data_IF_180705279965
#
_entry.id   IF_180705279965
#
_cell.length_a   1.000
_cell.length_b   1.000
_cell.length_c   1.000
_cell.angle_alpha   90.00
_cell.angle_beta   90.00
_cell.angle_gamma   90.00
#
_symmetry.space_group_name_H-M   'P 1'
#
loop_
_entity.id
_entity.type
_entity.pdbx_description
1 polymer ?
#
# COMPACT_ATOMS: atom_id res chain seq x y z
N UNK A 1 -22.11 -29.72 5.83
CA UNK A 1 -21.94 -28.40 6.35
C UNK A 1 -20.73 -28.27 6.75
N UNK A 2 -19.50 -28.28 5.89
CA UNK A 2 -18.44 -27.79 6.68
C UNK A 2 -18.13 -26.67 7.76
N UNK A 3 -17.36 -26.41 8.99
CA UNK A 3 -17.86 -25.18 9.87
C UNK A 3 -16.13 -24.73 9.82
N UNK A 4 -16.10 -23.13 9.18
CA UNK A 4 -14.74 -22.47 9.10
C UNK A 4 -15.00 -22.03 10.48
N UNK A 5 -13.81 -22.01 11.20
CA UNK A 5 -13.51 -21.49 12.22
C UNK A 5 -12.65 -20.39 12.67
N UNK A 6 -12.65 -19.22 12.87
CA UNK A 6 -11.75 -18.19 12.91
C UNK A 6 -11.41 -17.71 14.46
N UNK A 7 -10.03 -17.55 14.70
CA UNK A 7 -9.88 -17.58 16.20
C UNK A 7 -8.83 -16.16 15.94
N UNK A 8 -8.91 -14.95 17.12
CA UNK A 8 -8.35 -14.27 17.07
C UNK A 8 -7.55 -14.66 18.01
N UNK A 9 -6.09 -13.94 18.30
CA UNK A 9 -5.21 -14.72 19.12
C UNK A 9 -4.89 -13.08 19.88
N UNK A 10 -5.37 -12.48 20.04
CA UNK A 10 -4.99 -11.31 20.61
C UNK A 10 -4.60 -11.17 22.49
N UNK A 11 -5.63 -12.27 22.86
CA UNK A 11 -5.72 -11.86 24.20
C UNK A 11 -5.63 -13.20 24.85
N UNK A 12 -5.19 -14.05 24.39
CA UNK A 12 -4.67 -15.90 25.09
C UNK A 12 -2.73 -15.53 25.41
N UNK A 13 -2.75 -14.72 26.35
CA UNK A 13 -1.31 -14.88 26.90
C UNK A 13 -1.71 -14.45 28.31
N UNK A 14 -2.57 -15.58 29.48
CA UNK A 14 -2.53 -15.77 30.74
C UNK A 14 -3.39 -17.09 30.84
N UNK A 15 -2.95 -17.79 31.94
CA UNK A 15 -3.26 -18.92 32.36
C UNK A 15 -3.64 -19.85 31.62
N UNK A 16 -2.27 -21.36 32.08
CA UNK A 16 -2.03 -22.49 31.24
C UNK A 16 -1.10 -23.00 32.03
N UNK A 17 -0.52 -23.01 33.14
CA UNK A 17 0.50 -24.49 34.10
C UNK A 17 0.88 -25.66 33.41
N UNK A 18 1.72 -25.82 32.48
CA UNK A 18 2.12 -26.88 32.27
C UNK A 18 3.09 -27.45 33.05
N UNK A 19 3.39 -28.68 33.86
CA UNK A 19 4.33 -29.20 34.09
C UNK A 19 5.54 -30.05 33.43
N UNK A 20 6.40 -29.91 34.56
CA UNK A 20 8.38 -30.03 33.95
C UNK A 20 8.37 -31.28 33.78
N UNK A 21 8.81 -32.01 32.52
CA UNK A 21 9.57 -32.95 32.18
C UNK A 21 10.49 -33.02 31.33
N UNK A 22 11.94 -32.93 31.84
CA UNK A 22 13.00 -33.08 31.23
C UNK A 22 13.97 -33.85 29.99
N UNK A 23 14.05 -33.53 29.39
CA UNK A 23 15.59 -33.36 29.23
C UNK A 23 16.48 -32.85 27.86
N UNK A 24 17.43 -32.67 28.00
CA UNK A 24 18.47 -31.94 27.55
C UNK A 24 19.00 -32.65 26.44
N UNK A 25 19.45 -31.93 24.83
CA UNK A 25 20.81 -31.97 24.46
C UNK A 25 21.37 -31.43 23.63
N UNK A 26 21.72 -30.19 23.54
CA UNK A 26 22.40 -29.58 23.11
C UNK A 26 23.52 -29.55 21.84
N UNK A 27 23.96 -29.15 20.74
CA UNK A 27 25.32 -28.68 20.16
C UNK A 27 24.75 -29.62 18.49
N UNK A 28 25.53 -28.47 17.58
CA UNK A 28 25.60 -27.12 17.13
C UNK A 28 24.70 -26.69 15.83
N UNK A 29 25.16 -25.32 15.72
CA UNK A 29 24.44 -24.93 14.18
C UNK A 29 25.74 -23.99 14.38
N UNK A 30 26.22 -23.78 13.20
CA UNK A 30 27.27 -22.90 12.99
C UNK A 30 26.44 -21.42 12.70
N UNK A 31 27.15 -20.40 13.23
CA UNK A 31 26.89 -19.04 13.74
C UNK A 31 27.48 -18.17 12.55
N UNK A 32 26.41 -18.08 11.69
CA UNK A 32 26.61 -16.49 10.35
C UNK A 32 26.23 -15.27 11.42
N UNK A 33 27.25 -14.49 11.59
CA UNK A 33 26.56 -13.09 12.51
C UNK A 33 26.29 -12.18 11.19
N UNK A 34 24.97 -12.71 10.58
CA UNK A 34 24.73 -11.11 10.04
C UNK A 34 23.84 -10.35 11.29
N UNK A 35 25.21 -8.67 10.87
CA UNK A 35 24.71 -7.72 11.67
C UNK A 35 23.44 -7.06 11.29
N UNK A 36 22.32 -7.03 12.52
CA UNK A 36 21.08 -6.70 12.22
C UNK A 36 20.74 -5.09 12.78
N UNK A 37 21.85 -4.27 12.29
CA UNK A 37 22.03 -3.08 12.42
C UNK A 37 21.57 -1.92 11.34
N UNK A 38 21.07 -2.44 10.38
CA UNK A 38 21.12 -2.09 9.34
C UNK A 38 19.78 -1.42 8.98
N UNK A 39 18.33 -1.75 9.92
CA UNK A 39 17.35 -1.45 9.30
C UNK A 39 16.92 -0.05 9.91
N UNK A 40 17.10 0.88 10.66
CA UNK A 40 16.79 2.08 11.11
C UNK A 40 17.24 3.49 9.97
N UNK A 41 17.63 3.02 8.80
CA UNK A 41 17.50 3.78 7.63
C UNK A 41 16.98 3.47 6.80
N UNK A 42 16.09 2.60 6.39
CA UNK A 42 15.11 2.24 5.52
C UNK A 42 14.07 3.46 5.47
N UNK A 43 13.39 4.10 5.91
CA UNK A 43 12.44 4.63 6.25
C UNK A 43 12.82 6.04 5.48
N UNK A 44 14.03 6.75 6.27
CA UNK A 44 14.98 8.13 5.33
C UNK A 44 15.10 7.47 4.00
N UNK A 45 15.63 6.25 4.01
CA UNK A 45 16.12 5.67 2.60
C UNK A 45 14.70 5.78 1.32
N UNK A 46 13.46 5.51 1.68
CA UNK A 46 12.61 5.27 0.83
C UNK A 46 12.17 7.02 0.80
N UNK A 47 11.80 7.27 1.83
CA UNK A 47 11.55 8.90 1.33
C UNK A 47 12.34 9.83 0.54
N UNK A 48 13.72 9.28 0.54
CA UNK A 48 14.39 10.27 0.04
C UNK A 48 14.63 9.08 -1.81
N UNK A 49 14.37 7.86 -1.74
CA UNK A 49 14.11 7.34 -3.24
C UNK A 49 12.60 7.68 -3.99
N UNK A 50 11.81 8.16 -3.20
CA UNK A 50 10.80 8.90 -3.89
C UNK A 50 11.21 10.51 -4.14
N UNK A 51 12.07 11.12 -3.95
CA UNK A 51 12.29 12.55 -4.10
C UNK A 51 12.94 12.49 -5.60
N UNK A 52 11.85 13.74 -6.22
CA UNK A 52 12.31 14.01 -8.07
C UNK A 52 12.76 15.82 -7.97
N UNK A 53 13.49 15.90 -8.75
CA UNK A 53 13.84 17.48 -9.03
C UNK A 53 12.75 17.81 -9.94
N UNK A 54 12.34 18.59 -10.18
CA UNK A 54 11.85 19.94 -10.96
C UNK A 54 12.45 19.57 -12.18
N UNK A 55 11.05 19.58 -13.20
CA UNK A 55 12.25 19.90 -14.32
C UNK A 55 12.79 20.44 -15.14
N UNK A 56 12.25 21.87 -14.41
CA UNK A 56 12.90 22.97 -15.15
C UNK A 56 14.13 23.68 -14.22
N UNK A 57 14.38 23.50 -12.78
CA UNK A 57 14.93 24.24 -12.29
C UNK A 57 15.42 23.25 -11.29
N UNK A 58 16.25 23.85 -10.09
CA UNK A 58 16.68 22.92 -9.33
C UNK A 58 15.97 22.16 -7.48
N UNK A 59 14.96 22.75 -7.58
CA UNK A 59 13.88 22.22 -7.19
C UNK A 59 13.67 21.10 -6.26
N UNK A 60 13.56 20.15 -5.23
CA UNK A 60 13.45 18.97 -4.74
C UNK A 60 11.98 18.80 -4.34
N UNK A 61 11.34 17.83 -5.02
CA UNK A 61 9.99 17.04 -4.28
C UNK A 61 10.07 15.89 -3.76
N UNK A 62 9.09 16.01 -2.66
CA UNK A 62 8.77 14.32 -1.99
C UNK A 62 8.24 13.57 -3.08
N UNK A 63 7.39 13.82 -4.04
CA UNK A 63 6.80 13.24 -5.50
C UNK A 63 6.58 13.75 -6.67
N UNK A 64 6.31 13.25 -6.78
CA UNK A 64 5.93 13.66 -8.67
C UNK A 64 4.56 14.52 -8.67
N UNK A 65 3.59 14.50 -8.07
CA UNK A 65 2.22 15.61 -7.82
C UNK A 65 3.03 16.40 -7.60
N UNK A 66 3.50 17.00 -6.28
CA UNK A 66 3.96 18.03 -5.96
C UNK A 66 4.89 18.81 -7.22
N UNK A 67 5.93 17.76 -7.85
CA UNK A 67 6.78 18.74 -8.60
C UNK A 67 5.81 19.28 -9.57
N UNK A 68 5.07 18.05 -10.43
CA UNK A 68 4.09 18.76 -11.38
C UNK A 68 3.20 20.13 -10.89
N UNK A 69 2.75 19.82 -10.02
CA UNK A 69 1.24 21.34 -9.56
C UNK A 69 3.00 22.57 -9.13
N UNK A 70 4.45 22.29 -8.70
CA UNK A 70 5.04 23.41 -8.78
C UNK A 70 5.74 23.61 -10.24
N UNK A 71 5.76 23.03 -11.31
CA UNK A 71 5.81 23.08 -12.55
C UNK A 71 4.22 23.90 -13.41
N UNK A 72 3.44 23.73 -12.86
CA UNK A 72 1.97 24.28 -13.42
C UNK A 72 2.32 25.99 -13.03
N UNK A 73 2.60 26.11 -11.49
CA UNK A 73 2.08 27.53 -10.89
C UNK A 73 3.59 28.24 -11.39
N UNK A 74 5.05 27.57 -10.97
CA UNK A 74 6.15 28.08 -10.99
C UNK A 74 6.53 28.37 -13.45
N UNK A 75 6.43 27.57 -13.61
CA UNK A 75 7.04 27.28 -15.01
C UNK A 75 5.69 27.53 -16.12
N UNK A 76 4.69 27.70 -15.31
CA UNK A 76 3.34 27.60 -15.93
C UNK A 76 3.08 26.46 -17.30
N UNK A 77 3.78 25.33 -16.72
CA UNK A 77 3.79 24.17 -17.71
C UNK A 77 3.16 22.86 -16.61
N UNK A 78 1.98 22.61 -17.54
CA UNK A 78 0.90 21.47 -17.23
C UNK A 78 1.04 20.47 -17.87
N UNK A 79 1.94 19.70 -17.29
CA UNK A 79 2.20 18.28 -17.30
C UNK A 79 0.99 17.59 -18.29
N UNK A 80 -0.07 17.75 -17.56
CA UNK A 80 -1.24 16.44 -18.22
C UNK A 80 -1.75 17.42 -19.81
N UNK A 81 -1.98 18.52 -19.76
CA UNK A 81 -2.43 18.97 -20.83
C UNK A 81 -1.41 18.88 -22.12
N UNK A 82 0.40 18.86 -21.72
CA UNK A 82 0.95 18.76 -22.47
C UNK A 82 1.32 17.32 -22.83
N UNK A 83 1.02 16.31 -22.17
CA UNK A 83 0.79 14.75 -22.87
C UNK A 83 -0.23 14.59 -23.18
N UNK A 84 -1.47 14.96 -23.07
CA UNK A 84 -2.60 14.83 -23.89
C UNK A 84 -2.14 15.65 -25.57
N UNK A 85 -1.64 16.84 -25.46
CA UNK A 85 -1.44 17.35 -26.80
C UNK A 85 -0.22 16.87 -27.64
N UNK A 86 0.20 16.16 -26.82
CA UNK A 86 1.63 15.08 -27.60
C UNK A 86 1.19 14.11 -27.62
N UNK A 87 0.48 13.82 -27.24
CA UNK A 87 -0.15 11.78 -27.26
C UNK A 87 0.97 11.02 -26.63
N UNK A 88 1.48 11.04 -25.89
CA UNK A 88 2.89 10.60 -24.94
C UNK A 88 2.40 9.11 -24.15
N UNK A 89 2.43 8.43 -24.60
CA UNK A 89 2.28 6.84 -23.90
C UNK A 89 3.43 6.87 -23.15
N UNK A 90 3.45 5.82 -22.51
CA UNK A 90 4.33 5.53 -21.02
C UNK A 90 5.85 5.79 -21.35
N UNK A 91 6.31 5.05 -22.66
CA UNK A 91 7.55 4.81 -23.27
C UNK A 91 7.79 6.02 -23.85
N UNK A 92 6.98 7.00 -24.77
CA UNK A 92 7.30 8.17 -25.04
C UNK A 92 8.13 9.63 -23.90
N UNK A 93 7.09 8.88 -22.71
CA UNK A 93 7.05 9.79 -21.30
C UNK A 93 8.50 9.56 -20.85
N UNK A 94 8.59 8.40 -20.70
CA UNK A 94 10.07 8.06 -20.33
C UNK A 94 11.23 8.87 -21.17
N UNK A 95 11.47 8.86 -22.64
CA UNK A 95 11.95 9.20 -23.90
C UNK A 95 12.07 10.91 -23.41
N UNK A 96 10.79 11.58 -23.12
CA UNK A 96 10.51 13.00 -23.18
C UNK A 96 11.28 13.36 -21.53
N UNK A 97 11.17 12.96 -20.49
CA UNK A 97 11.81 12.97 -19.35
C UNK A 97 13.29 13.17 -19.08
N UNK A 98 13.92 12.36 -19.98
CA UNK A 98 15.32 11.77 -20.09
C UNK A 98 16.04 12.76 -21.60
N UNK A 99 15.24 13.52 -22.34
CA UNK A 99 15.72 14.61 -23.05
C UNK A 99 15.70 15.66 -22.29
N UNK A 100 14.45 15.79 -21.48
CA UNK A 100 14.38 17.39 -20.58
C UNK A 100 15.68 17.25 -19.58
N UNK A 101 15.83 16.35 -19.29
CA UNK A 101 17.05 16.03 -17.90
C UNK A 101 18.16 16.30 -18.47
N UNK A 102 18.63 15.82 -20.08
CA UNK A 102 19.92 15.89 -20.88
C UNK A 102 19.88 17.30 -21.00
N UNK A 103 19.09 17.86 -21.72
CA UNK A 103 19.15 18.89 -22.31
C UNK A 103 18.67 20.64 -21.79
N UNK A 104 18.18 20.27 -20.29
CA UNK A 104 17.89 21.31 -19.19
C UNK A 104 16.95 22.54 -19.86
N UNK A 105 16.23 22.12 -20.27
CA UNK A 105 15.28 23.49 -21.40
C UNK A 105 14.39 24.13 -20.39
N UNK A 106 14.24 25.28 -20.69
CA UNK A 106 13.09 26.13 -19.81
C UNK A 106 11.95 25.42 -20.71
N UNK A 107 10.89 26.11 -20.23
CA UNK A 107 8.92 26.00 -20.07
C UNK A 107 8.58 26.06 -21.31
N UNK A 108 9.37 27.56 -21.58
CA UNK A 108 9.07 27.93 -23.26
C UNK A 108 9.52 27.33 -24.19
N UNK A 109 10.73 26.95 -24.58
CA UNK A 109 11.58 26.14 -25.36
C UNK A 109 11.10 24.92 -25.66
N UNK A 110 10.24 24.39 -24.36
CA UNK A 110 9.76 23.29 -24.60
C UNK A 110 8.30 23.08 -24.71
N UNK A 111 7.54 24.51 -25.13
CA UNK A 111 6.53 24.67 -25.44
C UNK A 111 6.15 24.79 -27.06
N UNK A 112 7.52 25.22 -28.24
CA UNK A 112 7.53 25.52 -28.90
C UNK A 112 7.58 24.69 -29.68
N UNK A 113 8.34 23.34 -29.28
CA UNK A 113 8.89 22.47 -29.76
C UNK A 113 6.91 21.61 -30.47
N UNK A 114 7.04 21.17 -31.95
CA UNK A 114 6.08 21.01 -32.60
C UNK A 114 6.07 18.98 -32.45
N UNK A 115 4.57 18.78 -32.20
CA UNK A 115 4.06 17.06 -32.02
C UNK A 115 5.20 16.51 -32.99
N UNK A 116 4.84 16.77 -34.21
CA UNK A 116 5.51 16.01 -35.54
C UNK A 116 7.18 15.86 -35.53
N UNK A 117 7.52 17.45 -34.53
CA UNK A 117 8.90 16.68 -34.31
C UNK A 117 9.80 16.93 -33.48
N UNK A 118 8.99 16.07 -32.44
CA UNK A 118 9.56 15.45 -30.91
C UNK A 118 11.12 14.88 -30.80
N UNK A 119 11.57 15.71 -30.64
CA UNK A 119 12.84 15.49 -30.31
C UNK A 119 13.57 14.36 -29.46
N UNK A 120 12.56 13.86 -28.58
CA UNK A 120 12.92 12.71 -27.37
C UNK A 120 12.01 11.64 -28.75
N UNK A 121 12.00 11.19 -29.96
CA UNK A 121 11.51 10.65 -30.15
C UNK A 121 13.09 9.23 -31.02
N UNK A 122 14.26 9.85 -30.96
CA UNK A 122 15.21 9.19 -30.99
C UNK A 122 15.43 7.89 -29.95
N UNK A 123 15.95 7.12 -30.31
CA UNK A 123 16.20 5.41 -29.27
C UNK A 123 17.52 5.94 -28.14
N UNK A 124 18.06 7.02 -28.74
CA UNK A 124 19.34 7.73 -27.25
C UNK A 124 18.80 8.04 -26.35
N UNK A 125 17.27 8.62 -26.26
CA UNK A 125 16.72 8.87 -24.62
C UNK A 125 15.69 7.73 -24.12
N UNK A 126 16.37 6.28 -24.44
CA UNK A 126 15.60 5.17 -24.02
C UNK A 126 16.80 4.97 -22.76
N UNK A 127 17.75 5.60 -23.03
CA UNK A 127 18.88 5.63 -21.72
C UNK A 127 18.59 6.25 -20.83
N UNK A 128 18.31 6.21 -19.34
CA UNK A 128 17.77 6.99 -18.25
C UNK A 128 18.90 7.61 -18.33
N UNK A 129 18.71 9.07 -18.21
CA UNK A 129 19.14 9.86 -18.00
C UNK A 129 20.20 9.98 -16.65
N UNK A 130 19.31 9.35 -15.44
CA UNK A 130 19.41 9.33 -14.20
C UNK A 130 18.66 7.79 -13.73
N UNK A 131 19.39 6.86 -13.47
CA UNK A 131 18.67 5.51 -13.12
C UNK A 131 17.67 5.89 -12.44
N UNK A 132 17.75 6.47 -11.21
CA UNK A 132 17.23 6.38 -9.99
C UNK A 132 16.56 7.76 -9.89
N UNK A 133 15.88 8.45 -11.49
CA UNK A 133 14.72 9.61 -11.39
C UNK A 133 13.05 8.69 -11.05
N UNK A 134 12.55 9.08 -10.16
CA UNK A 134 11.44 8.68 -9.70
C UNK A 134 10.43 8.35 -11.10
N UNK A 135 10.48 9.52 -11.89
CA UNK A 135 9.70 10.43 -12.45
C UNK A 135 9.87 8.87 -13.92
N UNK A 136 10.81 8.45 -14.06
CA UNK A 136 10.76 7.10 -15.20
C UNK A 136 9.91 5.40 -14.58
N UNK A 137 9.81 5.46 -13.48
CA UNK A 137 8.90 4.63 -12.83
C UNK A 137 7.17 5.42 -12.94
N UNK A 138 7.13 6.67 -13.01
CA UNK A 138 6.06 7.08 -12.39
C UNK A 138 4.93 6.68 -13.53
N UNK A 139 3.67 6.15 -12.74
CA UNK A 139 2.53 6.30 -13.93
C UNK A 139 1.84 6.81 -14.79
N UNK A 140 2.51 7.43 -15.39
CA UNK A 140 1.50 9.33 -16.29
C UNK A 140 0.70 8.47 -16.90
N UNK A 141 0.66 7.77 -17.57
CA UNK A 141 -0.83 6.94 -18.37
C UNK A 141 -2.46 7.42 -17.54
N UNK A 142 -2.05 6.33 -15.98
CA UNK A 142 -3.28 6.93 -15.22
C UNK A 142 -3.37 7.92 -14.76
N UNK A 143 -1.96 8.82 -14.36
CA UNK A 143 -2.25 9.90 -13.98
C UNK A 143 -3.13 11.14 -14.76
N UNK A 144 -2.71 11.08 -16.13
CA UNK A 144 -3.17 11.72 -17.17
C UNK A 144 -4.78 11.96 -16.86
N UNK A 145 -5.18 10.07 -17.36
CA UNK A 145 -6.20 9.77 -17.40
C UNK A 145 -7.36 10.53 -16.38
N UNK A 146 -6.59 9.99 -14.75
CA UNK A 146 -7.48 10.43 -13.58
C UNK A 146 -7.59 11.92 -13.75
N UNK A 147 -6.60 12.71 -14.44
CA UNK A 147 -6.68 14.29 -13.52
C UNK A 147 -7.39 14.92 -14.78
N UNK A 148 -7.77 13.94 -16.50
CA UNK A 148 -9.00 14.72 -17.64
C UNK A 148 -10.20 13.92 -17.09
N UNK A 149 -10.58 13.14 -16.25
CA UNK A 149 -11.71 12.42 -16.04
C UNK A 149 -12.19 13.81 -14.90
N UNK A 150 -11.23 14.17 -13.80
CA UNK A 150 -11.15 15.21 -12.75
C UNK A 150 -11.53 16.52 -13.73
N UNK A 151 -11.59 17.28 -14.68
CA UNK A 151 -11.35 18.41 -15.38
C UNK A 151 -12.66 18.19 -16.37
N UNK A 152 -12.86 17.07 -16.66
CA UNK A 152 -14.26 17.03 -17.96
C UNK A 152 -15.43 17.39 -17.15
N UNK A 153 -15.08 17.39 -15.83
CA UNK A 153 -16.79 17.80 -15.19
C UNK A 153 -16.53 19.39 -14.47
N UNK A 154 -15.73 20.02 -15.03
CA UNK A 154 -15.94 21.55 -14.71
C UNK A 154 -15.89 22.68 -15.79
N UNK A 155 -16.61 22.21 -17.21
CA UNK A 155 -16.28 23.43 -18.16
C UNK A 155 -18.24 24.25 -18.31
N UNK A 156 -18.15 24.97 -18.88
CA UNK A 156 -19.67 25.99 -18.49
C UNK A 156 -21.09 25.52 -19.13
N UNK A 157 -22.00 26.27 -18.19
CA UNK A 157 -23.64 25.80 -18.60
C UNK A 157 -23.78 24.48 -19.14
N UNK A 158 -23.86 23.74 -18.25
CA UNK A 158 -24.35 22.56 -18.64
C UNK A 158 -25.85 22.68 -18.07
N UNK A 159 -26.75 22.32 -18.71
CA UNK A 159 -28.23 22.40 -18.40
C UNK A 159 -27.77 20.52 -17.76
N UNK A 160 -27.44 20.00 -16.73
CA UNK A 160 -27.29 18.89 -15.94
C UNK A 160 -28.66 18.14 -15.57
N UNK A 161 -28.33 17.13 -16.38
CA UNK A 161 -30.64 16.26 -15.74
C UNK A 161 -29.74 16.24 -14.60
N UNK A 162 -31.09 16.22 -13.91
CA UNK A 162 -31.51 16.47 -12.94
C UNK A 162 -31.18 15.27 -11.63
N UNK A 163 -31.58 14.28 -12.09
CA UNK A 163 -30.85 12.64 -12.29
C UNK A 163 -28.87 12.69 -11.76
N UNK A 164 -28.18 13.27 -12.65
CA UNK A 164 -27.18 13.46 -12.65
C UNK A 164 -26.56 14.34 -11.64
N UNK A 165 -27.16 15.38 -11.37
CA UNK A 165 -26.85 16.65 -10.25
C UNK A 165 -27.11 15.52 -8.86
N UNK A 166 -28.45 14.84 -8.59
CA UNK A 166 -28.41 14.15 -7.52
C UNK A 166 -27.17 12.75 -7.03
N UNK A 167 -26.58 12.45 -8.39
CA UNK A 167 -25.81 11.24 -8.60
C UNK A 167 -24.29 11.82 -7.45
N UNK A 168 -24.07 12.88 -9.12
CA UNK A 168 -23.29 13.92 -7.76
C UNK A 168 -23.20 14.26 -6.37
N UNK A 169 -24.32 14.59 -6.04
CA UNK A 169 -24.43 15.32 -4.35
C UNK A 169 -24.37 14.00 -3.92
N UNK A 170 -24.60 12.40 -3.97
CA UNK A 170 -24.94 11.69 -3.29
C UNK A 170 -23.56 11.13 -3.11
N UNK A 171 -22.64 11.12 -4.16
CA UNK A 171 -20.86 10.97 -4.15
C UNK A 171 -20.40 11.51 -3.47
N UNK A 172 -20.56 12.93 -3.61
CA UNK A 172 -20.13 13.37 -2.32
C UNK A 172 -20.10 13.75 -1.16
N UNK A 173 -21.37 13.37 -0.81
CA UNK A 173 -22.25 13.32 0.57
C UNK A 173 -21.43 12.02 0.78
N UNK A 174 -21.05 11.00 0.04
CA UNK A 174 -20.57 9.41 0.41
C UNK A 174 -18.47 9.78 0.61
N UNK A 175 -18.08 11.11 -0.04
CA UNK A 175 -16.91 11.29 0.28
C UNK A 175 -16.49 11.95 1.48
N UNK A 176 -17.75 12.79 1.79
CA UNK A 176 -17.37 13.70 2.80
C UNK A 176 -17.91 12.36 4.37
N UNK A 177 -18.71 11.51 3.97
CA UNK A 177 -19.20 10.59 4.94
C UNK A 177 -17.63 9.69 5.36
N UNK A 178 -17.04 9.53 4.50
CA UNK A 178 -15.77 8.42 4.46
C UNK A 178 -14.23 9.50 4.98
N UNK A 179 -14.37 10.73 4.44
CA UNK A 179 -13.73 11.72 5.17
C UNK A 179 -13.75 12.07 6.54
N UNK A 180 -14.76 12.26 6.76
CA UNK A 180 -15.79 12.20 8.72
C UNK A 180 -15.01 11.04 9.25
N UNK A 181 -15.11 9.95 8.68
CA UNK A 181 -15.36 8.77 9.49
C UNK A 181 -13.19 8.39 9.41
N UNK A 182 -12.81 8.54 8.50
CA UNK A 182 -11.50 8.75 8.60
C UNK A 182 -10.26 9.59 9.53
N UNK A 183 -11.03 10.99 9.88
CA UNK A 183 -10.76 11.91 10.78
C UNK A 183 -11.34 11.00 12.02
N UNK A 184 -12.31 10.54 12.54
CA UNK A 184 -12.82 10.37 13.53
C UNK A 184 -11.71 8.81 13.55
N UNK A 185 -11.33 8.17 12.84
CA UNK A 185 -10.45 7.01 13.26
C UNK A 185 -9.05 7.72 13.17
N UNK A 186 -8.44 8.55 12.62
CA UNK A 186 -7.44 9.09 13.17
C UNK A 186 -7.29 9.88 14.81
N UNK A 187 -8.38 10.50 15.04
CA UNK A 187 -8.79 10.58 16.46
C UNK A 187 -8.81 9.69 17.41
N UNK A 188 -9.28 8.98 17.41
CA UNK A 188 -9.39 7.37 17.74
C UNK A 188 -8.23 6.92 17.64
N UNK A 189 -7.03 6.79 17.26
CA UNK A 189 -6.09 6.42 17.18
C UNK A 189 -5.11 7.39 17.62
N UNK A 190 -4.85 8.73 17.68
CA UNK A 190 -4.45 9.45 18.63
C UNK A 190 -4.91 9.35 20.30
N UNK A 191 -5.82 8.94 20.37
CA UNK A 191 -6.70 9.21 21.78
C UNK A 191 -5.77 7.37 22.66
N UNK A 192 -6.03 5.97 21.82
CA UNK A 192 -4.98 4.96 22.15
C UNK A 192 -4.36 5.34 22.44
N UNK A 193 -3.23 6.20 21.81
CA UNK A 193 -1.47 6.30 21.45
C UNK A 193 -1.37 6.92 22.71
N UNK A 194 -2.18 7.81 22.75
CA UNK A 194 -2.32 9.30 24.14
C UNK A 194 -2.45 8.03 25.76
N UNK A 195 -3.02 7.49 25.55
CA UNK A 195 -3.28 6.33 26.58
C UNK A 195 -2.34 5.46 27.11
N UNK A 196 -1.71 4.71 25.91
CA UNK A 196 -1.09 4.02 25.80
C UNK A 196 0.53 4.88 26.47
N UNK A 197 1.00 5.62 26.21
CA UNK A 197 1.66 6.73 26.16
C UNK A 197 1.57 7.43 27.77
N UNK A 198 0.34 8.16 28.15
CA UNK A 198 0.48 8.12 29.15
C UNK A 198 -0.24 8.10 30.75
N UNK A 199 -0.46 6.29 30.51
CA UNK A 199 -0.41 6.07 31.76
C UNK A 199 0.34 5.00 32.58
N UNK A 200 1.22 5.29 32.17
CA UNK A 200 2.52 5.22 33.16
C UNK A 200 2.91 6.34 34.17
N UNK A 201 1.52 6.11 35.11
CA UNK A 201 2.11 6.61 36.23
C UNK A 201 2.28 5.80 37.10
N UNK A 202 3.47 5.52 37.25
CA UNK A 202 4.59 5.69 38.63
C UNK A 202 3.85 4.73 39.56
N UNK A 203 4.46 3.57 39.75
CA UNK A 203 5.21 2.69 40.66
C UNK A 203 6.62 2.58 40.32
N UNK A 204 6.72 3.02 41.84
CA UNK A 204 8.32 2.54 41.90
C UNK A 204 8.54 1.06 42.15
N UNK A 205 8.76 0.25 41.49
CA UNK A 205 9.60 -0.76 41.26
C UNK A 205 11.22 -0.87 40.47
N UNK A 206 11.95 -0.63 40.95
CA UNK A 206 13.26 -0.94 40.38
C UNK A 206 13.78 -2.39 40.44
N UNK A 207 13.43 -2.77 39.19
CA UNK A 207 13.92 -4.41 38.38
C UNK A 207 14.08 -3.91 36.94
N UNK A 208 15.66 -4.74 36.86
CA UNK A 208 16.56 -4.45 36.02
C UNK A 208 15.60 -4.76 34.46
N UNK A 209 16.25 -3.71 33.57
CA UNK A 209 15.46 -3.66 32.35
C UNK A 209 16.15 -5.27 31.57
N UNK A 210 15.00 -5.84 31.60
CA UNK A 210 15.23 -7.04 30.77
C UNK A 210 14.78 -7.05 28.92
N UNK A 211 15.59 -7.35 28.15
CA UNK A 211 15.63 -7.37 26.79
C UNK A 211 14.27 -7.81 25.93
N UNK A 212 13.09 -8.43 26.88
CA UNK A 212 11.93 -9.15 26.68
C UNK A 212 11.42 -8.20 26.01
N UNK A 213 11.52 -6.55 26.31
CA UNK A 213 10.13 -5.51 25.89
C UNK A 213 11.03 -4.96 24.81
N UNK A 214 11.99 -4.89 23.95
CA UNK A 214 12.14 -4.48 22.60
C UNK A 214 11.46 -4.95 21.60
N UNK A 215 11.68 -6.50 21.80
CA UNK A 215 10.51 -7.41 20.89
C UNK A 215 8.98 -7.04 20.64
N UNK A 216 8.49 -6.77 21.60
CA UNK A 216 7.08 -6.27 21.53
C UNK A 216 6.77 -5.19 20.69
N UNK A 217 7.45 -4.39 20.24
CA UNK A 217 7.19 -2.90 19.55
C UNK A 217 7.32 -3.24 17.90
N UNK A 218 8.53 -3.83 17.20
CA UNK A 218 8.16 -4.11 16.14
C UNK A 218 7.31 -5.40 15.57
N UNK A 219 6.84 -6.14 16.29
CA UNK A 219 6.06 -7.05 16.05
C UNK A 219 4.34 -6.73 16.17
N UNK A 220 4.22 -5.52 16.81
CA UNK A 220 2.91 -4.72 16.54
C UNK A 220 3.07 -3.96 16.03
N UNK A 221 4.02 -3.17 15.57
CA UNK A 221 3.95 -2.14 13.71
C UNK A 221 3.47 -3.23 12.34
N UNK A 222 4.10 -4.41 12.75
CA UNK A 222 3.71 -4.98 11.25
C UNK A 222 2.07 -5.71 11.69
N UNK A 223 2.06 -6.18 12.31
CA UNK A 223 0.23 -6.65 12.19
C UNK A 223 -0.35 -5.23 12.15
N UNK A 224 -0.38 -4.15 12.67
CA UNK A 224 -0.72 -2.80 12.83
C UNK A 224 -0.89 -2.30 10.99
N UNK A 225 0.10 -2.92 10.30
CA UNK A 225 0.03 -2.75 9.10
C UNK A 225 -0.76 -3.63 8.17
N UNK A 226 -1.21 -4.49 8.74
CA UNK A 226 -1.92 -5.90 8.31
C UNK A 226 -3.56 -5.31 8.69
N UNK A 227 -3.61 -4.24 9.88
CA UNK A 227 -4.59 -3.86 9.89
C UNK A 227 -5.44 -2.96 9.17
N UNK A 228 -4.77 -2.49 8.06
CA UNK A 228 -5.41 -1.41 6.65
C UNK A 228 -5.83 -2.38 5.79
N UNK A 229 -7.30 -1.89 5.46
CA UNK A 229 -7.81 -2.27 4.78
C UNK A 229 -7.41 -2.01 3.14
N UNK A 230 -6.19 -0.87 3.26
CA UNK A 230 -5.97 -1.13 1.96
C UNK A 230 -4.95 -2.26 1.35
N UNK A 231 -3.90 -2.83 2.29
CA UNK A 231 -3.28 -3.23 2.23
C UNK A 231 -4.47 -5.11 1.66
N UNK A 232 -4.98 -5.69 2.33
CA UNK A 232 -6.11 -6.38 1.88
C UNK A 232 -6.16 -6.47 1.05
N UNK A 233 -6.90 -4.91 0.35
CA UNK A 233 -7.52 -4.62 -0.98
C UNK A 233 -6.47 -4.70 -2.08
N UNK A 234 -5.06 -4.14 -1.96
CA UNK A 234 -4.14 -4.44 -2.76
C UNK A 234 -4.02 -5.73 -3.04
N UNK A 235 -4.24 -6.65 -2.06
CA UNK A 235 -3.37 -7.60 -2.10
C UNK A 235 -5.00 -8.73 -2.97
N UNK A 236 -5.96 -8.59 -2.45
CA UNK A 236 -7.14 -9.39 -3.37
C UNK A 236 -7.36 -8.48 -4.89
N UNK A 237 -6.65 -7.61 -5.29
CA UNK A 237 -6.77 -6.80 -6.32
C UNK A 237 -5.89 -7.59 -7.58
N UNK A 238 -4.47 -7.99 -6.18
CA UNK A 238 -3.57 -8.98 -7.57
C UNK A 238 -4.35 -10.17 -7.66
N UNK A 239 -4.85 -10.21 -9.32
CA UNK A 239 -5.33 -11.25 -9.79
C UNK A 239 -4.27 -12.65 -9.86
N UNK A 240 -2.78 -12.31 -9.99
CA UNK A 240 -1.94 -13.65 -10.45
C UNK A 240 -1.82 -14.18 -8.59
N UNK A 241 -1.93 -13.38 -8.20
CA UNK A 241 -1.20 -14.24 -6.52
C UNK A 241 -2.79 -15.05 -6.33
N UNK A 242 -4.29 -14.33 -6.07
CA UNK A 242 -5.00 -14.79 -5.67
C UNK A 242 -5.72 -15.80 -6.60
N UNK A 243 -5.82 -15.96 -8.23
CA UNK A 243 -6.07 -16.94 -9.02
C UNK A 243 -4.91 -18.43 -8.65
N UNK A 244 -3.97 -18.05 -8.39
CA UNK A 244 -2.63 -18.85 -8.66
C UNK A 244 -2.84 -19.98 -7.25
N UNK A 245 -3.24 -19.23 -5.87
CA UNK A 245 -3.78 -20.18 -4.94
C UNK A 245 -5.00 -20.54 -5.00
N UNK A 246 -6.14 -19.99 -5.58
CA UNK A 246 -7.64 -20.41 -6.08
C UNK A 246 -6.99 -21.58 -6.76
N UNK A 247 -6.53 -22.07 -7.19
CA UNK A 247 -5.62 -22.79 -8.72
C UNK A 247 -5.49 -24.08 -8.41
N UNK A 248 -4.54 -23.92 -7.09
CA UNK A 248 -4.01 -24.40 -6.64
C UNK A 248 -4.49 -25.01 -5.24
N UNK A 249 -5.62 -24.86 -4.56
CA UNK A 249 -6.70 -25.27 -3.78
C UNK A 249 -7.59 -26.14 -4.42
N UNK A 250 -7.90 -25.60 -5.54
CA UNK A 250 -9.81 -25.91 -6.19
C UNK A 250 -9.25 -27.17 -6.97
N UNK A 251 -8.03 -27.10 -7.86
CA UNK A 251 -7.73 -28.18 -8.48
C UNK A 251 -6.90 -29.43 -8.04
N UNK A 252 -6.44 -29.24 -6.65
CA UNK A 252 -6.15 -30.48 -5.60
C UNK A 252 -7.04 -30.61 -4.95
N UNK A 253 -8.51 -30.57 -4.93
CA UNK A 253 -9.63 -30.47 -4.11
C UNK A 253 -9.51 -31.81 -3.19
N UNK A 254 -8.84 -33.06 -3.75
CA UNK A 254 -8.73 -34.17 -3.20
C UNK A 254 -7.78 -34.47 -2.18
N UNK A 255 -6.95 -33.33 -1.77
CA UNK A 255 -6.24 -33.28 -0.70
C UNK A 255 -6.44 -32.38 0.36
N UNK A 256 -7.78 -31.77 0.34
CA UNK A 256 -8.35 -30.89 1.25
C UNK A 256 -9.70 -31.97 1.98
N UNK A 257 -9.95 -32.58 0.89
CA UNK A 257 -11.91 -33.26 0.88
C UNK A 257 -11.37 -33.68 2.00
N UNK A 258 -12.57 -33.83 3.26
CA UNK A 258 -12.64 -33.92 4.43
C UNK A 258 -11.35 -33.96 5.80
N UNK A 259 -10.29 -33.19 4.93
CA UNK A 259 -8.82 -32.51 6.27
C UNK A 259 -9.63 -31.00 7.28
N UNK A 260 -8.59 -31.66 7.88
CA UNK A 260 -8.56 -30.15 8.72
C UNK A 260 -7.61 -29.24 8.34
N UNK A 261 -7.99 -27.98 7.91
CA UNK A 261 -7.04 -27.12 7.36
C UNK A 261 -6.63 -25.88 8.15
N UNK A 262 -5.56 -25.65 8.38
CA UNK A 262 -4.90 -24.49 9.27
C UNK A 262 -4.79 -23.22 8.68
N UNK A 263 -5.21 -22.13 8.09
CA UNK A 263 -4.67 -21.20 7.58
C UNK A 263 -4.03 -20.07 8.66
N UNK A 264 -2.67 -19.76 8.12
CA UNK A 264 -2.17 -18.86 9.31
C UNK A 264 -1.71 -17.62 8.44
N UNK A 265 -2.25 -16.50 9.53
CA UNK A 265 -2.42 -15.31 8.58
C UNK A 265 -3.21 -15.12 7.83
N UNK A 266 -4.19 -15.49 7.98
CA UNK A 266 -5.85 -15.72 7.11
C UNK A 266 -6.44 -14.49 6.46
N UNK A 267 -5.77 -13.26 6.82
CA UNK A 267 -6.77 -12.22 6.61
C UNK A 267 -8.29 -11.83 6.86
N UNK A 268 -8.92 -11.58 5.18
CA UNK A 268 -9.82 -11.48 5.09
C UNK A 268 -10.63 -12.95 4.90
N UNK A 269 -9.75 -13.60 5.11
CA UNK A 269 -9.95 -15.55 5.13
C UNK A 269 -10.38 -15.96 3.89
N UNK A 270 -10.27 -15.60 2.41
CA UNK A 270 -10.11 -15.70 1.12
C UNK A 270 -9.98 -17.12 0.97
N UNK A 271 -8.62 -17.50 1.20
CA UNK A 271 -7.96 -18.41 1.56
C UNK A 271 -8.48 -19.76 2.37
N UNK A 272 -9.13 -19.60 3.62
CA UNK A 272 -9.81 -20.53 4.73
C UNK A 272 -11.11 -20.57 3.26
N UNK A 273 -11.95 -19.74 3.22
CA UNK A 273 -13.02 -19.52 1.78
C UNK A 273 -12.85 -21.08 0.75
N UNK A 274 -11.89 -20.94 -0.03
CA UNK A 274 -11.35 -21.91 -0.83
C UNK A 274 -10.82 -23.22 -0.69
N UNK A 275 -9.98 -23.33 0.62
CA UNK A 275 -9.91 -24.74 1.75
C UNK A 275 -11.05 -25.45 1.82
N UNK A 276 -12.51 -25.09 2.54
CA UNK A 276 -13.77 -25.09 2.26
C UNK A 276 -14.52 -25.22 1.45
N UNK A 277 -14.73 -24.49 0.00
CA UNK A 277 -14.97 -25.16 -1.10
C UNK A 277 -14.43 -26.68 -1.56
N UNK A 278 -12.99 -26.44 -1.77
CA UNK A 278 -12.08 -27.75 -1.84
C UNK A 278 -12.22 -28.91 -1.14
N UNK A 279 -13.76 -28.68 0.10
CA UNK A 279 -14.11 -30.11 0.85
C UNK A 279 -13.74 -30.44 2.15
N UNK A 280 -12.60 -29.14 2.55
CA UNK A 280 -12.54 -29.20 3.89
C UNK A 280 -13.66 -29.71 4.72
N UNK A 281 -13.05 -30.72 5.85
CA UNK A 281 -14.29 -30.95 6.79
C UNK A 281 -14.24 -29.95 7.82
N UNK A 282 -12.84 -29.16 8.17
CA UNK A 282 -12.89 -28.37 8.98
C UNK A 282 -11.87 -27.11 8.85
N UNK A 283 -12.20 -25.74 8.50
CA UNK A 283 -10.83 -24.80 8.38
C UNK A 283 -10.73 -24.33 9.56
N UNK A 284 -9.41 -23.65 9.69
CA UNK A 284 -9.65 -23.19 11.39
C UNK A 284 -8.66 -21.43 10.53
N UNK A 285 -9.27 -20.41 10.80
CA UNK A 285 -8.19 -19.54 10.21
C UNK A 285 -7.75 -18.97 11.93
N UNK A 286 -6.80 -18.48 11.17
CA UNK A 286 -6.01 -17.55 12.89
C UNK A 286 -5.07 -16.25 11.94
N UNK A 287 -5.58 -14.98 12.49
CA UNK A 287 -4.79 -13.74 12.42
C UNK A 287 -5.13 -13.10 13.79
N UNK A 288 -3.59 -12.24 13.89
CA UNK A 288 -3.18 -11.34 14.80
C UNK A 288 -3.84 -9.98 14.57
N UNK A 289 -4.30 -9.53 13.31
CA UNK A 289 -4.41 -8.39 13.07
C UNK A 289 -6.39 -8.29 13.13
N UNK A 290 -6.68 -7.47 13.66
CA UNK A 290 -8.07 -6.34 13.74
C UNK A 290 -9.34 -7.15 12.34
N UNK A 291 -8.50 -7.37 11.47
CA UNK A 291 -9.13 -7.60 10.15
C UNK A 291 -9.39 -9.03 10.15
N UNK A 292 -8.91 -9.66 11.49
CA UNK A 292 -9.95 -11.26 11.43
C UNK A 292 -11.81 -10.75 11.86
N UNK A 293 -12.26 -9.73 12.42
CA UNK A 293 -13.50 -9.68 13.34
C UNK A 293 -14.05 -9.24 11.71
N UNK A 294 -13.80 -8.72 10.16
CA UNK A 294 -14.27 -8.68 9.35
C UNK A 294 -14.45 -9.83 8.69
N UNK A 295 -13.22 -10.95 8.68
CA UNK A 295 -13.08 -12.11 8.20
C UNK A 295 -14.39 -13.16 8.51
N UNK A 296 -14.77 -12.64 10.10
CA UNK A 296 -15.62 -13.24 10.68
C UNK A 296 -17.14 -12.72 10.15
N UNK A 297 -17.37 -12.04 10.03
CA UNK A 297 -18.46 -11.39 9.38
C UNK A 297 -18.71 -11.99 7.78
N UNK A 298 -17.47 -11.94 7.22
CA UNK A 298 -17.97 -12.47 5.95
C UNK A 298 -18.26 -13.78 5.62
N UNK A 299 -17.57 -14.58 6.80
CA UNK A 299 -17.51 -16.17 6.67
C UNK A 299 -19.16 -16.52 7.50
N UNK A 300 -19.94 -15.67 7.93
CA UNK A 300 -21.08 -15.68 8.32
C UNK A 300 -22.21 -15.90 7.82
N UNK A 301 -21.97 -15.39 6.54
CA UNK A 301 -22.91 -15.17 5.17
C UNK A 301 -22.74 -15.90 4.16
#
# INVERSE_FOLDING_TARGET
>A
MSSTTLVNNCHLAEDGEINHGTAMEEVEAESSSGSDDEWEGMEEEISLSMQTLCLFCSEIFNNAELMFEHCRSQHMFDIVGYCRRMGLNCIDYIKFINYIRSHRLSSSELMEIPKEASPWSKDEYMKPYDAADPLLTFDIESFVQEKLAERADYDETITIPQSRFEAILQKLHHKEMKLQNAYDRIDRMKETAKNVLCNNDYSSDKRPFTEERRMSNEEDSYFSTYDHFAIHHEMLQDKIRTLSYQDAILKNSEIFHNKRVLDVGCGTAILSMFAAKAGASKVMGVDKSDVIFQAMDIVRY
#
